data_IF_657450709099
#
_entry.id   IF_657450709099
#
_cell.length_a   1.000
_cell.length_b   1.000
_cell.length_c   1.000
_cell.angle_alpha   90.00
_cell.angle_beta   90.00
_cell.angle_gamma   90.00
#
_symmetry.space_group_name_H-M   'P 1'
#
loop_
_entity.id
_entity.type
_entity.pdbx_description
1 polymer ?
#
# COMPACT_ATOMS: atom_id res chain seq x y z
N UNK A 1 17.39 32.53 20.85
CA UNK A 1 16.98 31.23 20.38
C UNK A 1 14.89 30.97 20.44
N UNK A 2 14.69 31.83 18.92
CA UNK A 2 13.13 31.34 18.69
C UNK A 2 13.47 31.36 17.34
N UNK A 3 13.10 29.71 16.84
CA UNK A 3 13.44 29.21 15.29
C UNK A 3 13.22 27.89 15.32
N UNK A 4 12.52 27.40 16.52
CA UNK A 4 12.09 25.71 16.34
C UNK A 4 10.14 25.80 16.12
N UNK A 5 9.85 26.70 16.31
CA UNK A 5 8.10 26.73 16.15
C UNK A 5 7.31 26.96 15.07
N UNK A 6 7.96 26.96 14.39
CA UNK A 6 7.23 27.52 12.88
C UNK A 6 7.50 25.97 11.85
N UNK A 7 8.19 25.30 12.00
CA UNK A 7 7.76 23.92 11.32
C UNK A 7 7.17 23.19 11.71
N UNK A 8 6.29 22.97 12.70
CA UNK A 8 5.27 22.04 12.87
C UNK A 8 3.96 22.29 12.28
N UNK A 9 3.81 24.12 12.47
CA UNK A 9 2.32 24.20 11.94
C UNK A 9 1.92 24.21 10.53
N UNK A 10 3.44 24.47 9.60
CA UNK A 10 3.23 24.48 8.33
C UNK A 10 3.27 22.97 7.86
N UNK A 11 4.16 21.58 8.23
CA UNK A 11 3.95 20.51 8.07
C UNK A 11 2.16 19.53 8.05
N UNK A 12 2.01 20.05 9.18
CA UNK A 12 0.86 19.62 9.69
C UNK A 12 -0.54 19.92 8.50
N UNK A 13 -0.48 20.85 8.12
CA UNK A 13 -1.40 21.95 6.67
C UNK A 13 -1.09 21.46 5.48
N UNK A 14 0.42 20.88 5.19
CA UNK A 14 0.66 20.51 4.01
C UNK A 14 0.52 19.04 3.81
N UNK A 15 0.37 18.23 4.92
CA UNK A 15 0.41 16.80 5.08
C UNK A 15 -1.06 16.54 5.06
N UNK A 16 -1.36 17.19 5.63
CA UNK A 16 -3.28 17.20 5.78
C UNK A 16 -3.94 17.11 4.48
N UNK A 17 -2.98 18.14 3.52
CA UNK A 17 -3.83 18.71 2.02
C UNK A 17 -3.40 17.68 1.26
N UNK A 18 -2.14 17.00 1.32
CA UNK A 18 -1.49 15.54 0.45
C UNK A 18 -2.12 14.63 0.82
N UNK A 19 -2.50 14.30 1.88
CA UNK A 19 -3.48 12.81 2.19
C UNK A 19 -4.73 12.48 1.98
N UNK A 20 -5.26 14.23 1.53
CA UNK A 20 -6.37 14.10 1.02
C UNK A 20 -6.48 14.07 -0.83
N UNK A 21 -5.38 14.42 -1.23
CA UNK A 21 -5.35 14.13 -2.45
C UNK A 21 -5.03 12.59 -2.79
N UNK A 22 -3.67 12.26 -2.11
CA UNK A 22 -3.37 10.68 -2.17
C UNK A 22 -4.65 9.56 -1.93
N UNK A 23 -5.49 10.17 -1.03
CA UNK A 23 -7.17 9.42 -0.50
C UNK A 23 -8.12 9.91 -1.92
N UNK A 24 -7.99 10.26 -3.01
CA UNK A 24 -8.45 10.78 -4.18
C UNK A 24 -7.86 9.88 -4.73
N UNK A 25 -6.92 9.70 -4.92
CA UNK A 25 -6.10 7.99 -6.03
C UNK A 25 -6.31 6.91 -6.32
N UNK A 26 -6.48 6.86 -4.51
CA UNK A 26 -7.13 5.49 -3.44
C UNK A 26 -8.18 4.94 -4.33
N UNK A 27 -9.27 6.19 -3.78
CA UNK A 27 -10.02 5.91 -4.04
C UNK A 27 -10.84 5.87 -5.66
N UNK A 28 -9.67 6.37 -6.37
CA UNK A 28 -10.28 6.01 -8.01
C UNK A 28 -9.66 5.03 -8.41
N UNK A 29 -8.42 4.21 -8.07
CA UNK A 29 -7.79 3.20 -8.23
C UNK A 29 -8.95 1.99 -8.02
N UNK A 30 -9.42 2.17 -7.02
CA UNK A 30 -10.58 0.82 -6.33
C UNK A 30 -11.79 0.88 -7.16
N UNK A 31 -12.52 1.89 -7.80
CA UNK A 31 -13.46 1.92 -8.39
C UNK A 31 -12.72 1.53 -9.82
N UNK A 32 -11.52 1.57 -10.73
CA UNK A 32 -11.20 0.90 -11.87
C UNK A 32 -10.48 -0.55 -11.49
N UNK A 33 -9.94 -0.57 -10.71
CA UNK A 33 -9.78 -2.02 -10.13
C UNK A 33 -11.01 -3.15 -10.05
N UNK A 34 -12.09 -2.76 -9.91
CA UNK A 34 -13.40 -3.10 -9.44
C UNK A 34 -13.92 -3.32 -10.87
N UNK A 35 -13.48 -2.67 -11.86
CA UNK A 35 -13.63 -2.72 -13.38
C UNK A 35 -13.20 -3.39 -14.18
N UNK A 36 -11.58 -4.13 -13.74
CA UNK A 36 -10.66 -4.89 -13.61
C UNK A 36 -9.55 -4.41 -14.25
N UNK A 37 -9.70 -3.04 -14.37
CA UNK A 37 -8.59 -2.51 -15.34
C UNK A 37 -7.60 -2.14 -14.17
N UNK A 38 -6.66 -3.38 -13.83
CA UNK A 38 -5.85 -3.58 -12.83
C UNK A 38 -4.35 -2.53 -12.91
N UNK A 39 -4.14 -2.22 -13.94
CA UNK A 39 -2.68 -1.45 -14.27
C UNK A 39 -3.08 0.03 -14.55
N UNK A 40 -4.38 0.49 -14.39
CA UNK A 40 -4.69 2.04 -13.92
C UNK A 40 -4.97 1.94 -12.41
N UNK A 41 -5.32 0.98 -11.42
CA UNK A 41 -5.24 0.79 -10.58
C UNK A 41 -4.05 0.94 -9.53
N UNK A 42 -3.05 0.12 -10.25
CA UNK A 42 -1.49 0.03 -9.63
C UNK A 42 -0.82 1.50 -9.81
N UNK A 43 -1.00 2.08 -11.10
CA UNK A 43 -0.54 3.52 -11.36
C UNK A 43 -1.57 4.44 -10.77
N UNK A 44 -2.68 4.46 -10.29
CA UNK A 44 -3.56 5.39 -9.51
C UNK A 44 -2.93 5.02 -7.87
N UNK A 45 -2.54 3.90 -7.36
CA UNK A 45 -2.13 3.79 -6.12
C UNK A 45 -0.86 3.63 -5.90
N UNK A 46 0.48 3.75 -6.97
CA UNK A 46 1.88 4.25 -6.85
C UNK A 46 1.61 5.72 -6.76
N UNK A 47 0.59 6.23 -7.50
CA UNK A 47 0.80 7.99 -7.42
C UNK A 47 0.24 8.70 -6.17
N UNK A 48 -0.82 7.95 -4.97
CA UNK A 48 -1.15 7.82 -3.61
C UNK A 48 0.07 7.49 -3.14
N UNK A 49 0.72 6.87 -2.93
CA UNK A 49 1.70 6.53 -2.16
C UNK A 49 3.18 7.67 -2.42
N UNK A 50 3.33 8.44 -3.61
CA UNK A 50 3.94 9.32 -4.24
C UNK A 50 3.61 10.60 -3.35
N UNK A 51 2.27 10.93 -3.75
CA UNK A 51 1.80 12.20 -3.07
C UNK A 51 2.01 12.12 -1.27
N UNK A 52 1.55 11.34 -0.62
CA UNK A 52 1.63 10.60 0.33
C UNK A 52 2.16 9.43 1.29
N UNK A 53 3.38 9.22 0.77
CA UNK A 53 4.52 7.93 1.40
C UNK A 53 3.96 7.67 2.67
N UNK A 54 3.37 8.31 3.68
CA UNK A 54 3.11 7.44 4.99
C UNK A 54 1.38 6.80 4.84
N UNK A 55 0.96 7.34 3.65
CA UNK A 55 -0.68 6.50 3.39
C UNK A 55 -0.46 4.55 3.08
N UNK A 56 -0.98 4.91 4.06
CA UNK A 56 -0.95 3.09 4.97
C UNK A 56 -1.56 2.52 3.43
N UNK A 57 -2.95 2.52 3.14
CA UNK A 57 -4.11 2.55 2.23
C UNK A 57 -3.29 2.25 0.88
N UNK A 58 -2.48 3.17 0.62
CA UNK A 58 -1.97 3.16 -1.03
C UNK A 58 -1.16 1.78 -0.54
N UNK A 59 -0.09 1.54 0.28
CA UNK A 59 0.63 0.38 0.06
C UNK A 59 0.03 -0.77 0.36
N UNK A 60 -1.52 -1.22 1.12
CA UNK A 60 -1.86 -2.35 1.16
C UNK A 60 -2.69 -2.37 -0.60
N UNK A 61 -3.54 -1.70 -0.96
CA UNK A 61 -3.84 -1.72 -2.28
C UNK A 61 -3.19 -1.50 -3.27
N UNK A 62 -1.66 -1.30 -3.50
CA UNK A 62 -1.05 -1.98 -3.98
C UNK A 62 -0.20 -3.83 -4.18
N UNK A 63 -0.15 -3.85 -2.85
CA UNK A 63 0.01 -5.15 -2.37
C UNK A 63 -0.61 -6.26 -3.00
N UNK A 64 -2.22 -5.93 -2.82
CA UNK A 64 -3.09 -6.60 -3.27
C UNK A 64 -2.92 -6.68 -4.94
N UNK A 65 -2.44 -5.59 -5.61
CA UNK A 65 -2.57 -5.41 -7.39
C UNK A 65 -1.47 -6.52 -7.41
N UNK A 66 0.12 -6.34 -6.54
CA UNK A 66 1.38 -7.32 -7.12
C UNK A 66 0.60 -8.46 -6.97
N UNK A 67 0.34 -8.67 -5.73
CA UNK A 67 -0.47 -10.18 -5.84
C UNK A 67 -1.45 -10.71 -6.83
N UNK A 68 -2.25 -10.13 -7.75
CA UNK A 68 -2.85 -9.92 -8.54
C UNK A 68 -2.27 -10.13 -9.97
N UNK A 69 -0.93 -9.24 -10.00
CA UNK A 69 0.09 -9.56 -11.04
C UNK A 69 0.68 -10.46 -10.88
N UNK A 70 0.86 -11.44 -9.81
CA UNK A 70 1.87 -12.67 -9.48
C UNK A 70 3.36 -11.49 -9.01
N UNK A 71 3.50 -10.51 -8.74
CA UNK A 71 4.36 -10.18 -8.53
C UNK A 71 4.93 -10.09 -6.78
N UNK A 72 4.64 -11.22 -6.89
CA UNK A 72 4.74 -12.20 -5.34
C UNK A 72 6.55 -10.68 -4.63
N UNK A 73 7.21 -10.63 -4.65
CA UNK A 73 7.97 -9.85 -4.18
C UNK A 73 7.79 -8.27 -3.45
N UNK A 74 7.46 -7.55 -4.92
CA UNK A 74 6.45 -6.42 -4.42
C UNK A 74 5.35 -6.31 -3.38
N UNK A 75 4.59 -7.75 -4.04
CA UNK A 75 3.45 -7.41 -2.47
C UNK A 75 3.73 -7.68 -1.27
N UNK A 76 4.90 -8.80 -0.97
CA UNK A 76 5.44 -8.53 0.06
C UNK A 76 5.91 -7.03 0.50
N UNK A 77 6.76 -6.36 0.05
CA UNK A 77 7.58 -4.74 0.40
C UNK A 77 6.27 -4.00 0.65
N UNK A 78 5.26 -4.09 -0.07
CA UNK A 78 4.36 -3.24 0.02
C UNK A 78 3.36 -3.72 1.61
N UNK A 79 3.32 -4.58 1.57
CA UNK A 79 2.49 -5.24 2.98
C UNK A 79 3.41 -4.74 4.38
N UNK A 80 4.68 -5.06 4.17
CA UNK A 80 5.36 -4.56 5.03
C UNK A 80 5.38 -2.89 5.41
N UNK A 81 5.58 -2.16 4.04
CA UNK A 81 5.45 -1.10 4.14
C UNK A 81 4.32 -0.55 4.93
N UNK A 82 3.18 -0.75 4.49
CA UNK A 82 1.79 -0.75 5.41
C UNK A 82 1.67 -1.32 6.55
N UNK A 83 2.36 -2.11 7.21
CA UNK A 83 2.02 -2.34 8.22
C UNK A 83 3.06 -1.65 8.98
N UNK A 84 4.32 -1.09 8.76
CA UNK A 84 5.44 -0.39 9.26
C UNK A 84 4.35 1.24 9.66
N UNK A 85 3.68 1.52 8.21
CA UNK A 85 3.07 2.76 8.99
C UNK A 85 2.09 2.41 9.79
N UNK A 86 1.08 1.38 9.44
CA UNK A 86 -0.62 1.24 10.49
C UNK A 86 0.08 0.12 11.29
N UNK A 87 1.12 -0.30 12.05
CA UNK A 87 1.38 -1.65 12.83
C UNK A 87 -0.30 -2.52 13.52
N UNK A 88 -1.21 -1.53 13.47
CA UNK A 88 -2.40 -2.40 14.22
C UNK A 88 -3.69 -2.20 13.35
N UNK A 89 -3.05 -2.00 11.66
CA UNK A 89 -4.07 -2.01 11.07
C UNK A 89 -4.75 -3.97 10.85
N UNK A 90 -5.88 -4.12 11.39
CA UNK A 90 -6.12 -5.37 11.52
C UNK A 90 -6.52 -5.95 9.81
N UNK A 91 -6.90 -4.83 8.94
CA UNK A 91 -7.17 -5.58 7.59
C UNK A 91 -5.60 -5.70 6.75
N UNK A 92 -4.92 -4.77 6.54
CA UNK A 92 -3.46 -4.63 6.65
C UNK A 92 -3.18 -6.26 6.80
N UNK A 93 -3.29 -6.60 8.29
CA UNK A 93 -2.64 -7.83 8.67
C UNK A 93 -3.45 -9.07 8.10
N UNK A 94 -4.68 -9.21 7.55
CA UNK A 94 -5.50 -10.39 7.70
C UNK A 94 -5.04 -10.72 5.96
N UNK A 95 -5.02 -9.41 5.42
CA UNK A 95 -4.39 -9.39 3.85
C UNK A 95 -2.99 -9.91 3.59
N UNK A 96 -2.00 -9.60 4.63
CA UNK A 96 -0.47 -10.29 4.57
C UNK A 96 -0.42 -11.33 4.77
N UNK A 97 -1.01 -11.56 6.20
CA UNK A 97 -1.20 -13.21 6.52
C UNK A 97 -1.63 -14.31 4.83
N UNK A 98 -2.86 -13.96 4.68
CA UNK A 98 -3.41 -14.75 3.88
C UNK A 98 -2.28 -14.49 2.44
N UNK A 99 -1.62 -13.70 2.53
CA UNK A 99 -0.80 -13.61 1.44
C UNK A 99 0.71 -14.87 1.13
N UNK A 100 0.89 -14.32 2.71
CA UNK A 100 2.02 -15.09 3.02
C UNK A 100 1.63 -16.98 3.02
N UNK A 101 0.39 -17.11 3.75
CA UNK A 101 -0.45 -18.57 3.74
C UNK A 101 -0.13 -18.79 2.31
N UNK A 102 -0.89 -18.48 1.30
CA UNK A 102 -1.03 -19.25 -0.22
C UNK A 102 0.46 -19.07 -0.85
N UNK A 103 1.28 -17.98 -0.69
CA UNK A 103 2.90 -17.99 -0.99
C UNK A 103 3.44 -19.61 -0.86
N UNK A 104 3.72 -19.62 0.49
CA UNK A 104 4.63 -20.27 1.13
C UNK A 104 3.78 -21.98 1.05
N UNK A 105 2.20 -21.82 0.45
CA UNK A 105 2.28 -23.19 0.09
C UNK A 105 2.55 -23.51 -1.38
N UNK A 106 2.93 -22.16 -2.03
CA UNK A 106 2.95 -22.59 -3.59
C UNK A 106 4.58 -23.02 -3.76
N UNK A 107 5.54 -22.06 -2.69
CA UNK A 107 7.42 -22.52 -2.69
C UNK A 107 7.18 -24.37 -2.22
N UNK A 108 6.17 -24.84 -1.34
CA UNK A 108 6.34 -25.53 -0.99
C UNK A 108 5.80 -27.12 -1.36
N UNK A 109 5.01 -26.48 -2.60
CA UNK A 109 4.63 -27.31 -3.83
C UNK A 109 5.58 -27.56 -5.07
N UNK A 110 6.31 -26.39 -5.20
CA UNK A 110 7.26 -26.76 -6.34
C UNK A 110 8.60 -27.02 -5.28
N UNK A 111 8.81 -27.42 -4.42
CA UNK A 111 9.87 -27.77 -3.58
C UNK A 111 9.91 -28.85 -3.31
N UNK A 112 8.62 -29.83 -3.96
CA UNK A 112 8.27 -31.23 -3.73
C UNK A 112 8.67 -31.99 -4.76
N UNK A 113 8.99 -31.82 -5.92
CA UNK A 113 9.51 -32.16 -7.26
C UNK A 113 10.79 -32.77 -7.57
N UNK A 114 11.38 -32.87 -6.66
CA UNK A 114 12.71 -33.18 -6.36
C UNK A 114 13.01 -34.48 -5.69
#
# INVERSE_FOLDING_TARGET
>A
MIGLLLALASASTVWADQRGDAKKQVEFGIQVAQRGLWREAIYRWERAAQIDPTYAAAFNNLAVAYEHEGQLAKAREAYEKALALEPNNALVRQNYDLFKEINDRALQKDGRQL
#
